data_IF_354347407412
#
_entry.id   IF_354347407412
#
_cell.length_a   1.000
_cell.length_b   1.000
_cell.length_c   1.000
_cell.angle_alpha   90.00
_cell.angle_beta   90.00
_cell.angle_gamma   90.00
#
_symmetry.space_group_name_H-M   'P 1'
#
loop_
_entity.id
_entity.type
_entity.pdbx_description
1 polymer ?
#
# COMPACT_ATOMS: atom_id res chain seq x y z
N UNK A 1 -2.26 -15.99 12.52
CA UNK A 1 -1.89 -14.26 12.42
C UNK A 1 -1.35 -14.54 10.90
N UNK A 2 -2.46 -14.69 9.84
CA UNK A 2 -2.15 -15.29 8.74
C UNK A 2 -1.61 -14.27 8.04
N UNK A 3 -0.18 -14.89 7.70
CA UNK A 3 0.79 -13.85 6.98
C UNK A 3 0.42 -14.19 5.45
N UNK A 4 -0.49 -12.75 4.77
CA UNK A 4 -0.59 -12.76 3.76
C UNK A 4 0.61 -12.28 2.41
N UNK A 5 1.14 -13.71 1.58
CA UNK A 5 2.27 -13.26 0.97
C UNK A 5 1.87 -12.36 0.03
N UNK A 6 2.04 -10.86 0.41
CA UNK A 6 2.63 -10.25 -0.59
C UNK A 6 3.63 -9.54 -0.78
N UNK A 7 4.30 -10.12 -2.14
CA UNK A 7 5.86 -9.83 -2.39
C UNK A 7 5.91 -8.13 -3.37
N UNK A 8 6.76 -7.47 -3.17
CA UNK A 8 6.86 -7.11 -4.40
C UNK A 8 8.25 -7.14 -4.70
N UNK A 9 8.75 -6.75 -5.77
CA UNK A 9 9.76 -6.68 -6.52
C UNK A 9 10.72 -5.55 -7.29
N UNK A 10 11.79 -5.08 -6.67
CA UNK A 10 12.71 -4.07 -7.32
C UNK A 10 12.57 -3.42 -8.61
N UNK A 11 12.35 -4.75 -9.78
CA UNK A 11 11.99 -4.63 -10.96
C UNK A 11 10.91 -4.06 -11.55
N UNK A 12 9.46 -4.33 -10.71
CA UNK A 12 8.42 -3.67 -11.34
C UNK A 12 8.36 -2.58 -11.13
N UNK A 13 7.29 -2.01 -11.75
CA UNK A 13 6.91 -0.69 -12.17
C UNK A 13 5.49 -0.37 -11.84
N UNK A 14 4.65 0.90 -11.14
CA UNK A 14 3.66 1.06 -10.96
C UNK A 14 3.45 0.52 -9.47
N UNK A 15 3.94 0.37 -8.75
CA UNK A 15 3.43 -0.14 -7.54
C UNK A 15 3.05 0.73 -6.84
N UNK A 16 4.19 1.82 -6.67
CA UNK A 16 4.59 3.03 -6.08
C UNK A 16 2.89 3.91 -6.22
N UNK A 17 3.24 3.92 -7.88
CA UNK A 17 1.82 4.27 -7.96
C UNK A 17 0.57 4.52 -8.00
N UNK A 18 0.12 2.80 -8.50
CA UNK A 18 -1.15 2.47 -7.53
C UNK A 18 -1.48 2.94 -6.23
N UNK A 19 -0.52 2.66 -5.24
CA UNK A 19 -0.77 2.59 -4.02
C UNK A 19 -0.91 4.34 -3.39
N UNK A 20 -0.05 4.92 -3.95
CA UNK A 20 -0.22 6.96 -4.17
C UNK A 20 -1.48 7.24 -4.70
N UNK A 21 -1.61 6.81 -5.87
CA UNK A 21 -3.22 6.98 -6.70
C UNK A 21 -4.65 6.57 -5.53
N UNK A 22 -4.36 5.33 -4.94
CA UNK A 22 -5.21 5.00 -3.97
C UNK A 22 -5.85 5.93 -2.46
N UNK A 23 -4.50 6.41 -2.31
CA UNK A 23 -4.54 6.83 -0.87
C UNK A 23 -4.41 8.14 -0.74
N UNK A 24 -4.17 8.78 -2.30
CA UNK A 24 -4.84 10.26 -2.56
C UNK A 24 -6.20 10.56 -2.17
N UNK A 25 -6.78 9.77 -3.70
CA UNK A 25 -7.59 9.83 -4.16
C UNK A 25 -9.17 9.56 -2.53
N UNK A 26 -8.26 9.61 -1.44
CA UNK A 26 -9.27 9.45 -0.12
C UNK A 26 -8.24 10.77 0.72
N UNK A 27 -8.02 11.76 0.47
CA UNK A 27 -6.84 12.05 0.64
C UNK A 27 -5.99 11.78 2.65
N UNK A 28 -5.35 10.42 2.03
CA UNK A 28 -4.87 10.02 3.04
C UNK A 28 -3.09 10.07 2.41
N UNK A 29 -2.53 11.36 3.39
CA UNK A 29 -0.96 11.38 3.27
C UNK A 29 -0.13 10.16 3.62
N UNK A 30 0.92 9.57 2.76
CA UNK A 30 1.49 8.84 3.23
C UNK A 30 3.36 9.03 2.92
N UNK A 31 4.18 8.25 3.34
CA UNK A 31 5.17 8.02 3.08
C UNK A 31 5.24 6.84 2.70
N UNK A 32 6.20 6.54 1.37
CA UNK A 32 6.32 5.17 0.81
C UNK A 32 8.15 4.75 1.12
N UNK A 33 8.21 3.47 1.78
CA UNK A 33 9.98 3.10 1.92
C UNK A 33 10.09 1.59 1.17
N UNK A 34 10.38 2.22 0.04
CA UNK A 34 10.48 1.15 -1.01
C UNK A 34 11.79 0.20 -0.37
N UNK A 35 11.22 -1.56 -0.37
CA UNK A 35 12.47 -2.75 0.49
C UNK A 35 12.63 -4.04 -0.96
N UNK A 36 13.59 -4.27 -0.24
CA UNK A 36 13.86 -5.61 -0.99
C UNK A 36 12.38 -6.47 -1.22
N UNK A 37 11.76 -6.92 -0.51
CA UNK A 37 10.71 -8.15 -0.59
C UNK A 37 9.57 -7.36 -0.53
N UNK A 38 9.35 -6.35 0.12
CA UNK A 38 7.98 -5.62 0.74
C UNK A 38 7.89 -3.57 0.36
N UNK A 39 7.01 -2.87 0.38
CA UNK A 39 7.13 -2.03 0.16
C UNK A 39 6.73 -1.26 1.68
N UNK A 40 7.17 -0.28 2.51
CA UNK A 40 6.29 0.06 3.89
C UNK A 40 5.69 0.93 3.49
N UNK A 41 4.73 1.39 3.91
CA UNK A 41 3.59 2.10 4.05
C UNK A 41 3.66 3.25 5.15
N UNK A 42 3.71 4.45 5.35
CA UNK A 42 3.57 4.94 6.60
C UNK A 42 2.22 6.10 6.28
N UNK A 43 1.59 6.00 7.11
CA UNK A 43 0.46 6.93 6.92
C UNK A 43 0.15 7.42 8.63
N UNK A 44 -0.95 8.27 8.64
CA UNK A 44 -0.87 9.02 10.30
C UNK A 44 -2.26 8.00 10.97
N UNK A 45 -1.84 7.19 12.10
CA UNK A 45 -2.31 6.52 13.50
C UNK A 45 -3.84 6.39 13.11
N UNK A 46 -4.22 7.76 13.16
CA UNK A 46 -5.48 7.79 12.98
C UNK A 46 -6.45 7.81 11.84
N UNK A 47 -5.47 7.11 10.63
CA UNK A 47 -6.41 6.74 9.35
C UNK A 47 -5.77 5.46 9.04
N UNK A 48 -5.58 4.26 10.11
CA UNK A 48 -4.56 3.30 9.47
C UNK A 48 -5.63 2.21 8.80
N UNK A 49 -6.92 2.39 9.99
CA UNK A 49 -7.91 1.35 9.34
C UNK A 49 -8.69 1.76 8.00
N UNK A 50 -8.69 3.30 7.42
CA UNK A 50 -9.29 3.73 6.11
C UNK A 50 -8.12 3.19 5.36
N UNK A 51 -6.75 3.30 5.59
CA UNK A 51 -5.90 3.14 4.61
C UNK A 51 -5.62 1.28 4.27
N UNK A 52 -5.69 0.78 5.41
CA UNK A 52 -5.45 -0.74 5.07
C UNK A 52 -6.65 -1.29 4.57
N UNK A 53 -8.04 -0.71 4.52
CA UNK A 53 -9.40 -0.55 3.93
C UNK A 53 -9.28 -0.27 2.30
N UNK A 54 -8.51 0.61 2.10
CA UNK A 54 -8.24 1.19 1.03
C UNK A 54 -7.27 0.31 0.19
N UNK A 55 -5.82 -0.21 0.72
CA UNK A 55 -5.06 -1.22 0.35
C UNK A 55 -5.75 -2.27 0.17
N UNK A 56 -6.39 -3.21 1.35
CA UNK A 56 -6.58 -4.74 0.98
C UNK A 56 -7.47 -4.46 -0.43
N UNK A 57 -8.59 -3.33 -0.63
CA UNK A 57 -8.94 -3.59 -2.06
C UNK A 57 -8.26 -3.51 -3.02
N UNK A 58 -7.12 -3.48 -3.20
CA UNK A 58 -6.18 -3.21 -4.09
C UNK A 58 -6.06 -4.74 -4.52
N UNK A 59 -5.79 -5.93 -3.57
CA UNK A 59 -5.79 -7.17 -3.76
C UNK A 59 -6.62 -8.21 -3.92
N UNK A 60 -8.04 -7.99 -4.15
CA UNK A 60 -8.91 -8.32 -4.52
C UNK A 60 -9.98 -8.01 -5.91
N UNK A 61 -8.83 -7.61 -6.61
CA UNK A 61 -9.14 -7.51 -8.03
C UNK A 61 -8.52 -8.57 -8.85
N UNK A 62 -9.69 -8.80 -10.11
CA UNK A 62 -9.13 -9.72 -11.58
C UNK A 62 -7.94 -8.88 -12.35
#
# INVERSE_FOLDING_TARGET
>A
MDYLPTTTNLSETGITRKISFVLDALCIPCNIVVAFHHDHIFVPYTMRLKALSALTSLGTGE
#
